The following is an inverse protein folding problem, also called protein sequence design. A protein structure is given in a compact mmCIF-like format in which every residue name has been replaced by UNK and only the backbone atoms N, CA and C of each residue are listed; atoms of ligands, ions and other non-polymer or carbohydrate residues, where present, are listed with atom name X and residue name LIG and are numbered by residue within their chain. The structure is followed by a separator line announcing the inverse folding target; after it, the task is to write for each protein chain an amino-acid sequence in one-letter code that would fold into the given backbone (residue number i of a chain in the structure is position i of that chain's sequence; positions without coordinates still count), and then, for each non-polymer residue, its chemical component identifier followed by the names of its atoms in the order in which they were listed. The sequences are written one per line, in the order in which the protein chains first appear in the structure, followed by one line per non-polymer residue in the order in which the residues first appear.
data_IF_732742025566
#
_entry.id   IF_732742025566
#
_cell.length_a   1.000
_cell.length_b   1.000
_cell.length_c   1.000
_cell.angle_alpha   90.00
_cell.angle_beta   90.00
_cell.angle_gamma   90.00
#
_symmetry.space_group_name_H-M   'P 1'
#
loop_
_entity.id
_entity.type
_entity.pdbx_description
1 polymer ?
#
# COMPACT_ATOMS: atom_id res chain seq x y z
N UNK A 1 7.67 12.02 7.05
CA UNK A 1 5.78 12.63 6.24
C UNK A 1 5.01 12.41 7.68
N UNK A 2 5.08 10.90 8.81
CA UNK A 2 4.18 11.02 10.11
C UNK A 2 4.33 12.26 11.16
N UNK A 3 5.89 12.21 11.44
CA UNK A 3 6.29 12.72 13.04
C UNK A 3 6.03 14.35 12.11
N UNK A 4 7.05 14.48 10.81
CA UNK A 4 7.21 15.87 10.13
C UNK A 4 5.76 16.68 9.86
N UNK A 5 5.09 16.15 8.86
CA UNK A 5 4.04 16.86 8.62
C UNK A 5 2.53 17.09 9.45
N UNK A 6 2.11 15.37 9.88
CA UNK A 6 0.96 15.30 10.51
C UNK A 6 1.13 14.90 12.19
N UNK A 7 2.45 15.21 12.79
CA UNK A 7 2.78 15.05 14.24
C UNK A 7 2.05 13.89 15.13
N UNK A 8 2.07 12.93 14.45
CA UNK A 8 1.96 11.61 14.92
C UNK A 8 2.91 10.20 14.52
N UNK A 9 2.75 9.13 15.45
CA UNK A 9 3.27 8.35 15.52
C UNK A 9 4.11 8.00 14.20
N UNK A 10 4.93 7.98 13.97
CA UNK A 10 5.86 7.02 12.61
C UNK A 10 5.67 5.78 12.00
N UNK A 11 5.18 5.08 12.62
CA UNK A 11 4.65 3.80 12.50
C UNK A 11 3.64 3.54 11.46
N UNK A 12 2.66 4.78 11.96
CA UNK A 12 1.31 4.85 11.05
C UNK A 12 1.17 4.73 9.66
N UNK A 13 0.41 3.01 8.84
CA UNK A 13 0.68 2.85 7.48
C UNK A 13 -0.31 4.52 6.83
N UNK A 14 -0.24 4.39 5.78
CA UNK A 14 -0.89 5.34 4.83
C UNK A 14 -2.19 4.09 4.38
N UNK A 15 -3.25 5.01 3.54
CA UNK A 15 -3.85 3.87 2.99
C UNK A 15 -3.56 3.84 1.85
N UNK A 16 -3.87 3.32 0.68
CA UNK A 16 -3.89 3.39 -1.35
C UNK A 16 -4.81 4.02 -2.04
N UNK A 17 -5.17 4.74 -2.99
CA UNK A 17 -5.65 4.51 -4.07
C UNK A 17 -5.26 3.61 -5.22
N UNK A 18 -5.69 2.53 -5.62
CA UNK A 18 -5.56 1.77 -6.86
C UNK A 18 -6.86 1.84 -8.07
N UNK A 19 -6.88 2.15 -9.19
CA UNK A 19 -7.74 2.05 -10.14
C UNK A 19 -8.69 0.36 -10.05
N UNK A 20 -9.66 0.35 -9.84
CA UNK A 20 -10.63 -1.17 -9.56
C UNK A 20 -10.16 -2.30 -11.00
N UNK A 21 -9.41 -1.65 -11.67
CA UNK A 21 -8.95 -2.70 -13.08
C UNK A 21 -7.33 -3.21 -12.53
N UNK A 22 -6.92 -2.76 -11.80
CA UNK A 22 -5.69 -3.14 -11.11
C UNK A 22 -5.73 -3.86 -9.93
N UNK A 23 -6.81 -3.53 -9.07
CA UNK A 23 -6.92 -4.07 -7.83
C UNK A 23 -6.55 -5.87 -7.96
N UNK A 24 -7.14 -7.02 -9.03
CA UNK A 24 -6.62 -8.23 -8.91
C UNK A 24 -5.68 -8.41 -9.13
N UNK A 25 -4.92 -7.25 -9.61
CA UNK A 25 -3.10 -7.60 -9.45
C UNK A 25 -2.39 -7.66 -8.44
N UNK A 26 -3.07 -6.90 -7.71
CA UNK A 26 -1.65 -6.33 -6.10
C UNK A 26 -2.44 -7.62 -4.93
N UNK A 27 -4.07 -7.56 -4.89
CA UNK A 27 -4.29 -8.32 -3.46
C UNK A 27 -4.83 -9.46 -4.14
N UNK A 28 -5.15 -10.28 -2.98
CA UNK A 28 -5.52 -11.56 -2.98
C UNK A 28 -7.15 -11.78 -3.52
N UNK A 29 -7.63 -10.78 -2.92
CA UNK A 29 -9.51 -10.83 -2.79
C UNK A 29 -10.27 -10.52 -4.60
N UNK A 30 -11.30 -10.77 -4.98
CA UNK A 30 -11.44 -10.67 -6.25
C UNK A 30 -12.29 -9.47 -6.13
N UNK A 31 -13.26 -9.40 -4.88
CA UNK A 31 -13.95 -8.29 -4.92
C UNK A 31 -13.65 -6.65 -4.51
N UNK A 32 -13.71 -5.60 -5.13
CA UNK A 32 -13.01 -4.51 -4.45
C UNK A 32 -14.03 -3.57 -3.54
N UNK A 33 -13.59 -2.26 -3.04
CA UNK A 33 -14.52 -1.63 -1.82
C UNK A 33 -13.96 -0.31 -2.56
N UNK A 34 -14.83 0.79 -2.71
CA UNK A 34 -14.72 2.59 -2.90
C UNK A 34 -14.59 3.04 -1.65
N UNK A 35 -14.67 2.69 -0.29
CA UNK A 35 -14.77 3.41 0.60
C UNK A 35 -13.88 3.01 1.88
N UNK A 36 -12.25 2.75 1.15
CA UNK A 36 -11.35 2.29 2.32
C UNK A 36 -11.87 1.31 3.61
N UNK A 37 -12.97 0.49 3.32
CA UNK A 37 -13.70 -0.19 4.32
C UNK A 37 -13.02 -2.03 4.35
N UNK A 38 -12.70 -1.86 2.95
CA UNK A 38 -11.74 -3.19 3.04
C UNK A 38 -10.45 -3.39 3.53
N UNK A 39 -9.46 -4.01 4.69
CA UNK A 39 -8.36 -4.58 4.75
C UNK A 39 -7.93 -5.60 4.01
N UNK A 40 -7.28 -5.71 2.86
CA UNK A 40 -6.83 -7.20 1.88
C UNK A 40 -5.65 -7.53 2.13
N UNK A 41 -5.44 -8.81 2.16
CA UNK A 41 -3.69 -9.08 1.86
C UNK A 41 -3.35 -8.54 0.79
N UNK A 42 -2.09 -8.50 0.60
CA UNK A 42 -1.15 -7.88 -0.46
C UNK A 42 -0.65 -9.32 -1.20
N UNK A 43 -0.78 -9.16 -2.09
CA UNK A 43 0.11 -11.09 -2.80
C UNK A 43 0.98 -11.50 -2.62
N UNK A 44 1.64 -12.45 -2.41
CA UNK A 44 2.71 -12.99 -1.57
C UNK A 44 3.94 -12.47 -2.58
N UNK A 45 3.39 -12.67 -4.02
CA UNK A 45 4.58 -12.73 -4.74
C UNK A 45 5.33 -10.57 -4.82
N UNK A 46 4.14 -9.54 -4.42
CA UNK A 46 4.64 -8.18 -4.04
C UNK A 46 5.09 -8.31 -2.60
N UNK A 47 5.16 -9.34 -1.62
CA UNK A 47 6.01 -9.18 -0.36
C UNK A 47 7.11 -10.10 -0.24
N UNK A 48 7.78 -8.88 0.15
CA UNK A 48 9.22 -9.57 0.50
C UNK A 48 9.42 -10.37 1.79
N UNK A 49 9.39 -11.47 1.72
CA UNK A 49 9.96 -12.68 2.81
C UNK A 49 11.11 -12.23 3.92
N UNK A 50 10.57 -12.35 4.93
CA UNK A 50 11.34 -11.85 6.31
C UNK A 50 12.44 -13.22 6.23
N UNK A 51 13.57 -13.12 6.49
CA UNK A 51 14.83 -14.09 7.17
C UNK A 51 14.62 -14.51 8.54
N UNK A 52 14.44 -15.65 8.78
CA UNK A 52 14.73 -16.21 10.07
C UNK A 52 14.90 -15.46 11.17
N UNK A 53 16.04 -14.78 10.65
CA UNK A 53 16.88 -13.87 11.45
C UNK A 53 15.72 -12.35 11.74
N UNK A 54 15.27 -12.31 10.50
CA UNK A 54 14.58 -10.73 10.57
C UNK A 54 13.25 -11.34 11.39
N UNK A 55 12.67 -12.56 11.43
CA UNK A 55 11.35 -12.87 12.41
C UNK A 55 11.55 -12.97 13.79
N UNK A 56 12.94 -12.91 14.15
CA UNK A 56 13.40 -13.18 15.62
C UNK A 56 13.47 -12.10 16.26
N UNK A 57 13.76 -10.50 15.39
CA UNK A 57 13.67 -9.47 15.96
C UNK A 57 12.38 -8.76 16.59
N UNK A 58 12.63 -8.04 17.68
CA UNK A 58 12.03 -7.37 18.27
C UNK A 58 10.43 -6.47 18.09
N UNK A 59 9.51 -6.60 18.01
CA UNK A 59 8.48 -5.81 16.82
C UNK A 59 8.59 -4.13 16.58
N UNK A 60 9.14 -3.85 17.48
CA UNK A 60 10.00 -2.27 16.80
C UNK A 60 10.77 -2.41 16.13
N UNK A 61 11.74 -3.08 15.79
CA UNK A 61 13.06 -3.37 15.03
C UNK A 61 12.47 -3.80 13.56
N UNK A 62 11.00 -4.57 13.74
CA UNK A 62 10.41 -5.41 12.48
C UNK A 62 9.89 -4.12 11.83
N UNK A 63 9.40 -2.90 12.60
CA UNK A 63 9.27 -1.44 11.42
C UNK A 63 10.20 -1.30 10.18
N UNK A 64 11.24 -1.04 10.54
CA UNK A 64 12.28 -0.66 9.96
C UNK A 64 12.74 -1.88 8.48
N UNK A 65 12.20 -2.64 8.73
CA UNK A 65 12.46 -3.68 7.37
C UNK A 65 11.43 -3.36 6.13
N UNK A 66 12.12 -3.22 5.02
CA UNK A 66 11.26 -3.27 3.74
C UNK A 66 10.96 -4.55 3.88
N UNK A 67 9.36 -4.92 3.76
CA UNK A 67 8.81 -6.05 3.84
C UNK A 67 7.79 -6.19 2.57
N UNK A 68 7.59 -5.34 1.49
CA UNK A 68 6.86 -5.08 0.87
C UNK A 68 7.48 -4.28 -0.58
N UNK A 69 7.16 -4.15 -2.12
CA UNK A 69 7.06 -3.48 -3.00
C UNK A 69 6.57 -2.10 -2.59
N UNK A 70 5.67 -1.96 -1.41
CA UNK A 70 5.14 -0.43 -1.15
C UNK A 70 5.10 -0.43 -0.03
N UNK A 71 5.98 -0.61 0.84
CA UNK A 71 6.03 -0.81 2.18
C UNK A 71 5.43 0.37 3.50
N UNK A 72 5.41 1.73 2.37
CA UNK A 72 4.57 2.37 3.10
C UNK A 72 2.65 2.46 3.73
N UNK A 73 2.28 1.49 3.02
CA UNK A 73 1.09 1.03 2.71
C UNK A 73 0.84 -0.25 3.38
N UNK A 74 1.52 -0.83 3.43
CA UNK A 74 1.91 -2.34 3.83
C UNK A 74 2.05 -2.67 5.31
N UNK A 75 0.41 -3.02 5.87
CA UNK A 75 1.00 -3.56 7.56
C UNK A 75 1.89 -4.52 7.49
N UNK A 76 2.32 -4.85 9.28
CA UNK A 76 3.08 -5.39 9.94
C UNK A 76 2.50 -7.11 9.33
N UNK A 77 1.49 -7.52 9.19
CA UNK A 77 0.76 -8.61 8.40
C UNK A 77 0.77 -8.97 7.12
N UNK A 78 1.06 -7.76 6.55
CA UNK A 78 1.07 -8.02 4.82
C UNK A 78 -0.47 -7.30 4.66
N UNK A 79 -0.88 -6.90 5.19
CA UNK A 79 -2.38 -6.45 4.68
C UNK A 79 -2.00 -4.93 4.55
N UNK A 80 -3.28 -4.54 3.87
CA UNK A 80 -3.38 -2.97 3.43
C UNK A 80 -4.91 -2.83 3.39
N UNK A 81 -4.69 -1.37 4.26
CA UNK A 81 -6.48 -0.84 3.79
C UNK A 81 -6.50 0.24 2.19
N UNK A 82 -7.06 -0.39 1.15
CA UNK A 82 -6.98 0.07 0.05
C UNK A 82 -8.22 0.82 -0.46
N UNK A 83 -8.53 2.03 -0.88
CA UNK A 83 -9.52 2.67 -1.91
C UNK A 83 -9.75 1.98 -2.95
N UNK A 84 -10.17 1.31 -4.05
CA UNK A 84 -10.87 1.73 -5.23
C UNK A 84 -11.64 2.30 -6.16
N UNK A 85 -11.14 3.44 -7.22
CA UNK A 85 -11.45 3.84 -8.20
C UNK A 85 -11.82 3.48 -9.39
N UNK A 86 -12.92 3.73 -9.80
CA UNK A 86 -13.64 3.29 -10.83
C UNK A 86 -13.72 4.75 -11.98
N UNK A 87 -13.16 4.27 -13.40
CA UNK A 87 -12.97 5.82 -14.33
C UNK A 87 -14.64 6.50 -14.30
N UNK A 88 -16.04 5.19 -13.81
CA UNK A 88 -17.08 5.95 -14.06
C UNK A 88 -17.56 6.85 -12.84
N UNK A 89 -16.92 6.34 -11.95
CA UNK A 89 -17.43 7.20 -10.66
C UNK A 89 -16.53 8.40 -10.11
N UNK A 90 -15.27 8.47 -10.76
CA UNK A 90 -13.97 9.28 -10.02
C UNK A 90 -13.32 9.57 -11.62
N UNK A 91 -13.97 9.70 -12.66
CA UNK A 91 -12.79 9.88 -13.65
C UNK A 91 -11.92 10.76 -13.93
N UNK A 92 -11.45 12.42 -12.93
CA UNK A 92 -10.77 12.76 -12.50
C UNK A 92 -9.58 12.29 -11.86
N UNK A 93 -9.98 11.73 -10.69
CA UNK A 93 -9.45 10.58 -10.01
C UNK A 93 -8.38 10.00 -10.71
N UNK A 94 -9.08 8.71 -11.20
CA UNK A 94 -8.85 7.53 -12.19
C UNK A 94 -8.11 8.24 -13.28
N UNK A 95 -8.31 9.00 -14.06
CA UNK A 95 -7.14 10.13 -14.54
C UNK A 95 -5.96 10.70 -14.19
N UNK A 96 -5.91 10.79 -12.75
CA UNK A 96 -4.45 11.56 -11.87
C UNK A 96 -4.04 10.75 -11.78
N UNK A 97 -4.03 9.08 -11.06
CA UNK A 97 -3.75 8.05 -10.50
C UNK A 97 -2.95 7.09 -12.13
N UNK A 98 -3.35 7.26 -13.27
CA UNK A 98 -2.97 6.74 -14.51
C UNK A 98 -1.90 7.30 -15.13
N UNK A 99 -2.03 8.90 -15.04
CA UNK A 99 -0.54 10.07 -15.59
C UNK A 99 -0.03 10.27 -14.40
N UNK A 100 -0.08 9.75 -13.09
CA UNK A 100 1.04 9.53 -12.24
C UNK A 100 1.94 8.52 -12.17
N UNK A 101 1.20 7.42 -12.78
CA UNK A 101 2.09 5.71 -13.24
C UNK A 101 2.91 6.04 -14.32
N UNK A 102 3.00 7.07 -15.40
CA UNK A 102 3.46 7.16 -16.72
C UNK A 102 4.88 7.62 -16.48
N UNK A 103 4.90 8.82 -15.55
CA UNK A 103 5.87 9.07 -15.36
C UNK A 103 7.21 8.93 -14.11
N UNK A 104 8.14 7.84 -14.54
CA UNK A 104 9.08 7.58 -13.11
C UNK A 104 9.64 8.75 -12.77
N UNK A 105 9.50 9.01 -11.12
CA UNK A 105 9.71 9.73 -10.52
C UNK A 105 11.47 9.69 -10.44
N UNK A 106 11.84 10.51 -11.33
CA UNK A 106 13.56 11.25 -11.06
C UNK A 106 13.41 11.63 -10.17
N UNK A 107 13.37 11.64 -8.88
CA UNK A 107 14.11 12.63 -8.04
C UNK A 107 15.49 13.12 -8.21
N UNK A 108 16.22 14.37 -8.65
CA UNK A 108 17.03 14.74 -8.33
C UNK A 108 17.59 15.37 -7.19
#
# INVERSE_FOLDING_TARGET
MNVTIQYRESFRSFASAIKAEKFGDWFELEHDGPYMLLVTPVKSEKCRAMTQAQSQLFVIEKLNLSRSSIPAFTHADYSEGVQTVHAHTHPRFDWRIDSSSRKPLVQS
#
